data_IF_579316355139
#
_entry.id   IF_579316355139
#
_cell.length_a   1.000
_cell.length_b   1.000
_cell.length_c   1.000
_cell.angle_alpha   90.00
_cell.angle_beta   90.00
_cell.angle_gamma   90.00
#
_symmetry.space_group_name_H-M   'P 1'
#
loop_
_entity.id
_entity.type
_entity.pdbx_description
1 polymer ?
#
# COMPACT_ATOMS: atom_id res chain seq x y z
N UNK A 1 33.97 -10.13 4.72
CA UNK A 1 33.60 -8.89 5.40
C UNK A 1 31.52 -9.10 4.69
N UNK A 2 31.25 -10.08 4.46
CA UNK A 2 29.84 -10.22 4.80
C UNK A 2 28.60 -9.80 5.68
N UNK A 3 28.97 -9.27 6.80
CA UNK A 3 28.52 -8.32 7.50
C UNK A 3 28.06 -7.18 7.24
N UNK A 4 29.08 -6.44 6.55
CA UNK A 4 28.91 -5.01 6.21
C UNK A 4 28.05 -5.10 5.26
N UNK A 5 28.02 -5.60 4.12
CA UNK A 5 27.56 -5.60 2.86
C UNK A 5 25.93 -6.35 3.14
N UNK A 6 25.68 -6.99 4.18
CA UNK A 6 24.56 -7.06 4.22
C UNK A 6 23.91 -5.99 4.65
N UNK A 7 24.46 -4.99 5.55
CA UNK A 7 23.58 -3.76 6.15
C UNK A 7 23.47 -3.15 4.85
N UNK A 8 24.67 -2.63 4.10
CA UNK A 8 24.47 -1.70 3.18
C UNK A 8 23.60 -1.93 1.65
N UNK A 9 23.00 -3.20 2.10
CA UNK A 9 22.07 -3.67 0.99
C UNK A 9 20.60 -3.32 1.72
N UNK A 10 20.94 -3.46 3.21
CA UNK A 10 19.68 -3.23 3.96
C UNK A 10 19.23 -1.57 3.84
N UNK A 11 19.95 -0.84 3.93
CA UNK A 11 20.15 0.57 3.75
C UNK A 11 20.28 0.84 2.59
N UNK A 12 20.30 0.40 1.20
CA UNK A 12 20.60 1.36 -0.05
C UNK A 12 18.73 0.43 -0.50
N UNK A 13 18.36 -0.43 -0.12
CA UNK A 13 17.29 -0.65 -0.73
C UNK A 13 16.03 -0.11 -1.60
N UNK A 14 15.67 -0.28 -2.42
CA UNK A 14 14.60 0.90 -3.10
C UNK A 14 12.92 0.62 -2.69
N UNK A 15 12.78 -0.35 -2.08
CA UNK A 15 11.20 -0.30 -1.41
C UNK A 15 11.25 0.79 -0.69
N UNK A 16 11.01 1.72 -1.05
CA UNK A 16 10.49 3.16 -0.64
C UNK A 16 9.26 3.16 -1.27
N UNK A 17 8.14 3.69 0.02
CA UNK A 17 7.07 4.40 0.06
C UNK A 17 6.89 5.81 0.01
N UNK A 18 7.30 6.43 -1.03
CA UNK A 18 8.10 7.81 -1.61
C UNK A 18 6.80 8.60 -0.72
N UNK A 19 7.15 9.30 0.00
CA UNK A 19 6.69 10.81 0.81
C UNK A 19 6.58 11.60 -0.40
N UNK A 20 4.83 12.29 -0.38
CA UNK A 20 4.87 13.42 -1.20
C UNK A 20 4.87 14.34 -0.79
N UNK A 21 5.86 15.86 -0.99
CA UNK A 21 5.97 16.56 -1.23
C UNK A 21 4.81 18.02 -0.30
N UNK A 22 3.78 17.79 -0.28
CA UNK A 22 2.94 18.12 0.46
C UNK A 22 1.81 16.67 0.78
N UNK A 23 2.14 16.33 2.09
CA UNK A 23 1.39 15.28 2.24
C UNK A 23 0.56 16.28 2.99
N UNK A 24 -0.97 15.19 2.87
CA UNK A 24 -2.23 15.34 3.25
C UNK A 24 -2.36 14.60 4.49
N UNK A 25 -2.26 15.61 5.74
CA UNK A 25 -2.95 15.10 6.89
C UNK A 25 -4.46 14.17 6.88
N UNK A 26 -4.34 13.28 7.55
CA UNK A 26 -5.89 12.49 7.49
C UNK A 26 -5.77 12.55 9.09
N UNK A 27 -6.79 13.30 9.63
CA UNK A 27 -7.26 12.65 11.04
C UNK A 27 -8.28 12.36 11.70
N UNK A 28 -9.07 11.20 10.37
CA UNK A 28 -9.92 10.30 10.46
C UNK A 28 -10.48 9.48 9.26
N UNK A 29 -11.55 8.26 9.36
CA UNK A 29 -12.30 7.98 8.63
C UNK A 29 -13.43 9.43 9.06
N UNK A 30 -13.82 10.19 7.62
CA UNK A 30 -14.96 10.87 7.92
C UNK A 30 -15.77 10.57 7.07
N UNK A 31 -16.07 9.55 5.71
CA UNK A 31 -17.02 9.33 5.00
C UNK A 31 -17.11 8.25 4.60
N UNK A 32 -15.98 7.72 4.08
CA UNK A 32 -15.76 6.14 2.99
C UNK A 32 -14.28 5.81 2.80
N UNK A 33 -14.24 4.64 3.11
CA UNK A 33 -12.84 3.96 2.55
C UNK A 33 -13.05 3.33 0.63
N UNK A 34 -12.21 3.83 -0.16
CA UNK A 34 -12.40 3.30 -1.68
C UNK A 34 -11.08 3.36 -2.19
N UNK A 35 -11.54 2.07 -2.75
CA UNK A 35 -10.56 1.14 -3.79
C UNK A 35 -10.83 1.68 -5.05
N UNK A 36 -10.40 2.07 -5.96
CA UNK A 36 -10.77 2.18 -7.37
C UNK A 36 -9.41 1.71 -8.46
N UNK A 37 -9.88 0.28 -8.96
CA UNK A 37 -9.43 -0.23 -9.92
C UNK A 37 -7.87 -0.58 -9.49
N UNK A 38 -7.92 -0.89 -8.26
CA UNK A 38 -6.43 -1.41 -8.19
C UNK A 38 -6.16 -3.04 -8.33
N UNK A 39 -4.39 -2.93 -8.68
CA UNK A 39 -4.03 -4.13 -8.69
C UNK A 39 -3.21 -4.59 -7.74
N UNK A 40 -2.79 -6.19 -7.07
CA UNK A 40 -1.82 -6.38 -6.23
C UNK A 40 -1.53 -7.29 -6.67
N UNK A 41 0.22 -7.54 -6.45
CA UNK A 41 0.70 -8.57 -7.01
C UNK A 41 1.70 -8.36 -5.89
N UNK A 42 2.65 -9.87 -5.88
CA UNK A 42 4.09 -9.98 -4.89
C UNK A 42 4.97 -9.73 -5.65
N UNK A 43 5.03 -10.90 -7.40
CA UNK A 43 5.78 -10.68 -7.84
C UNK A 43 5.00 -10.49 -9.62
N UNK A 44 5.54 -10.63 -10.55
CA UNK A 44 4.96 -10.38 -12.01
C UNK A 44 3.38 -11.48 -12.05
N UNK A 45 4.16 -12.91 -11.75
CA UNK A 45 3.03 -13.68 -12.35
C UNK A 45 2.32 -14.15 -11.46
N UNK A 46 2.35 -13.75 -9.52
CA UNK A 46 0.93 -14.07 -8.67
C UNK A 46 0.49 -12.66 -8.50
N UNK A 47 -0.64 -12.62 -9.49
CA UNK A 47 -1.56 -11.47 -9.12
C UNK A 47 -2.36 -12.11 -8.11
N UNK A 48 -2.78 -10.79 -7.40
CA UNK A 48 -3.83 -11.49 -6.40
C UNK A 48 -4.60 -10.93 -6.74
N UNK A 49 -4.83 -9.53 -6.89
CA UNK A 49 -6.27 -8.62 -7.04
C UNK A 49 -5.91 -7.61 -8.64
N UNK A 50 -7.06 -7.86 -9.32
CA UNK A 50 -6.71 -7.13 -10.33
C UNK A 50 -8.25 -6.71 -11.03
N UNK A 51 -8.07 -5.46 -11.13
CA UNK A 51 -9.40 -4.56 -12.02
C UNK A 51 -9.94 -4.35 -10.75
N UNK A 52 -9.43 -4.50 -9.06
CA UNK A 52 -10.95 -4.50 -7.97
C UNK A 52 -11.00 -3.00 -8.06
N UNK A 53 -12.06 -3.44 -7.01
CA UNK A 53 -12.67 -1.33 -7.02
C UNK A 53 -13.90 -1.74 -5.82
N UNK A 54 -13.74 -0.91 -4.67
CA UNK A 54 -14.86 -1.40 -3.30
C UNK A 54 -15.10 0.03 -2.72
N UNK A 55 -16.13 0.45 -2.58
CA UNK A 55 -16.74 1.18 -1.29
C UNK A 55 -16.98 0.94 -0.27
N UNK A 56 -17.04 1.26 0.85
CA UNK A 56 -17.12 1.21 2.41
C UNK A 56 -17.12 2.64 2.88
N UNK A 57 -18.60 2.47 2.86
CA UNK A 57 -19.37 4.03 3.67
C UNK A 57 -18.85 4.28 4.99
N UNK A 58 -18.50 4.61 6.01
CA UNK A 58 -18.05 4.88 7.27
C UNK A 58 -19.19 3.90 8.40
N UNK A 59 -19.20 3.85 9.45
CA UNK A 59 -20.10 2.98 10.10
C UNK A 59 -20.78 1.85 9.47
N UNK A 60 -20.50 1.09 8.00
CA UNK A 60 -21.00 0.09 7.68
C UNK A 60 -20.15 -1.11 7.98
N UNK A 61 -20.25 -2.06 8.53
CA UNK A 61 -19.63 -3.52 8.50
C UNK A 61 -19.78 -4.10 7.21
N UNK A 62 -19.04 -4.67 6.67
CA UNK A 62 -18.95 -5.71 5.96
C UNK A 62 -19.47 -7.17 6.44
N UNK A 63 -20.30 -7.18 5.73
CA UNK A 63 -20.93 -8.47 6.01
C UNK A 63 -20.64 -9.59 5.14
N UNK A 64 -20.49 -10.82 5.02
CA UNK A 64 -19.89 -12.02 4.59
C UNK A 64 -20.88 -12.37 3.70
#
# INVERSE_FOLDING_TARGET
>A
MASLDRVSEVLDYDLKVEEIAYPKAISGLNDKIEFKNIGFYYDKDNVILKDFSLTLPKGKPLLW
#
